data_IF_077490919534
#
_entry.id   IF_077490919534
#
_cell.length_a   1.000
_cell.length_b   1.000
_cell.length_c   1.000
_cell.angle_alpha   90.00
_cell.angle_beta   90.00
_cell.angle_gamma   90.00
#
_symmetry.space_group_name_H-M   'P 1'
#
loop_
_entity.id
_entity.type
_entity.pdbx_description
1 polymer ?
#
# COMPACT_ATOMS: atom_id res chain seq x y z
N UNK A 1 2.57 15.33 28.49
CA UNK A 1 3.02 14.76 26.78
C UNK A 1 4.27 15.66 26.64
N UNK A 2 4.72 14.85 25.87
CA UNK A 2 5.86 15.34 25.10
C UNK A 2 5.22 15.85 23.72
N UNK A 3 5.17 17.39 23.53
CA UNK A 3 4.65 17.32 22.08
C UNK A 3 6.10 17.36 21.36
N UNK A 4 5.44 16.40 20.21
CA UNK A 4 6.52 15.56 19.14
C UNK A 4 7.27 16.63 18.46
N UNK A 5 8.71 16.59 18.17
CA UNK A 5 9.27 17.05 17.06
C UNK A 5 9.67 16.75 16.18
N UNK A 6 9.70 17.11 15.15
CA UNK A 6 10.22 16.50 13.64
C UNK A 6 11.28 17.41 13.66
N UNK A 7 12.32 16.84 13.32
CA UNK A 7 13.32 17.58 12.36
C UNK A 7 13.75 16.99 10.73
N UNK A 8 14.16 17.67 10.54
CA UNK A 8 14.51 17.16 8.59
C UNK A 8 16.30 16.07 8.85
N UNK A 9 15.63 14.98 8.94
CA UNK A 9 17.79 13.94 8.54
C UNK A 9 18.07 14.10 7.34
N UNK A 10 18.77 14.81 6.76
CA UNK A 10 19.78 15.06 6.31
C UNK A 10 21.34 14.13 5.59
N UNK A 11 21.70 13.89 4.54
CA UNK A 11 23.26 13.60 4.26
C UNK A 11 22.92 12.27 4.89
N UNK A 12 24.36 12.05 5.62
CA UNK A 12 24.32 9.94 5.79
C UNK A 12 23.75 9.66 6.57
N UNK A 13 22.92 10.47 7.59
CA UNK A 13 22.10 9.77 8.77
C UNK A 13 20.28 9.65 7.89
N UNK A 14 20.30 10.35 6.68
CA UNK A 14 19.24 10.02 5.68
C UNK A 14 19.03 8.71 5.17
N UNK A 15 18.63 7.98 5.35
CA UNK A 15 18.43 5.82 4.58
C UNK A 15 18.15 5.84 3.58
N UNK A 16 17.64 7.16 2.89
CA UNK A 16 17.26 7.28 1.34
C UNK A 16 17.78 8.68 0.91
N UNK A 17 19.36 8.94 1.08
CA UNK A 17 20.03 9.97 0.86
C UNK A 17 20.56 9.70 -0.89
N UNK A 18 19.67 10.35 -1.52
CA UNK A 18 20.27 10.05 -3.32
C UNK A 18 19.32 9.00 -3.64
N UNK A 19 18.49 8.60 -3.27
CA UNK A 19 17.40 8.21 -4.11
C UNK A 19 16.61 8.89 -4.43
N UNK A 20 16.52 8.65 -5.75
CA UNK A 20 15.46 8.96 -6.72
C UNK A 20 14.51 8.26 -7.40
N UNK A 21 13.99 7.90 -7.19
CA UNK A 21 12.20 6.89 -7.71
C UNK A 21 11.62 7.67 -8.82
N UNK A 22 11.80 8.68 -9.74
CA UNK A 22 11.36 9.62 -10.57
C UNK A 22 10.25 10.55 -9.60
N UNK A 23 9.16 11.07 -10.84
CA UNK A 23 8.07 12.12 -10.20
C UNK A 23 7.11 11.39 -9.24
N UNK A 24 6.27 12.39 -8.48
CA UNK A 24 5.43 11.59 -8.15
C UNK A 24 5.54 10.50 -7.15
N UNK A 25 6.66 10.46 -5.73
CA UNK A 25 6.99 8.95 -5.22
C UNK A 25 6.47 9.00 -3.80
N UNK A 26 5.34 7.79 -4.22
CA UNK A 26 4.28 7.39 -3.15
C UNK A 26 4.74 6.26 -2.49
N UNK A 27 5.68 6.74 -1.09
CA UNK A 27 6.29 5.56 -0.05
C UNK A 27 4.95 4.74 0.53
N UNK A 28 5.17 3.46 0.87
CA UNK A 28 4.25 2.90 2.00
C UNK A 28 5.52 2.00 2.68
N UNK A 29 5.17 1.51 4.05
CA UNK A 29 6.32 0.66 4.70
C UNK A 29 5.07 -0.44 5.04
N UNK A 30 6.12 -1.71 5.02
CA UNK A 30 5.42 -2.66 5.57
C UNK A 30 6.36 -4.06 5.90
N UNK A 31 6.60 -4.65 7.57
CA UNK A 31 7.52 -5.43 7.21
C UNK A 31 6.95 -6.82 6.46
N UNK A 32 7.55 -6.53 5.19
CA UNK A 32 6.68 -7.96 4.11
C UNK A 32 8.05 -8.95 4.52
N UNK A 33 8.90 -9.42 4.91
CA UNK A 33 9.74 -10.69 5.06
C UNK A 33 9.42 -11.14 6.79
N UNK A 34 8.42 -10.38 7.57
CA UNK A 34 8.24 -10.80 8.97
C UNK A 34 10.14 -10.90 10.10
N UNK A 35 10.80 -9.67 9.35
CA UNK A 35 12.00 -9.94 10.38
C UNK A 35 12.14 -8.89 11.44
N UNK A 36 10.60 -8.17 11.76
CA UNK A 36 10.63 -6.82 12.47
C UNK A 36 10.92 -5.47 11.96
N UNK A 37 11.39 -5.58 11.55
CA UNK A 37 11.39 -4.04 10.59
C UNK A 37 10.69 -3.75 9.35
N UNK A 38 10.64 -2.43 9.17
CA UNK A 38 9.77 -1.90 8.15
C UNK A 38 10.32 -1.89 6.35
N UNK A 39 10.03 -2.37 5.71
CA UNK A 39 10.63 -2.44 4.55
C UNK A 39 9.90 -1.58 3.37
N UNK A 40 10.73 -1.14 2.55
CA UNK A 40 9.58 0.61 1.71
C UNK A 40 9.30 0.12 0.71
N UNK A 41 8.00 0.17 -0.06
CA UNK A 41 7.68 -0.14 -1.60
C UNK A 41 7.27 1.53 -1.58
N UNK A 42 7.69 2.07 -3.30
CA UNK A 42 7.79 3.45 -3.54
C UNK A 42 6.89 3.76 -4.69
N UNK A 43 5.54 3.09 -4.89
CA UNK A 43 4.77 4.19 -6.63
C UNK A 43 5.61 5.04 -6.69
N UNK A 44 5.43 5.40 -7.91
CA UNK A 44 5.87 6.55 -8.89
C UNK A 44 4.91 6.89 -10.01
N UNK A 45 5.21 8.06 -10.95
CA UNK A 45 4.37 8.40 -11.96
C UNK A 45 4.23 7.53 -13.13
N UNK A 46 5.44 6.99 -13.76
CA UNK A 46 5.57 6.40 -14.89
C UNK A 46 6.03 4.75 -14.78
N UNK A 47 6.74 4.11 -13.92
CA UNK A 47 7.76 3.45 -13.78
C UNK A 47 7.17 1.98 -12.68
N UNK A 48 7.70 1.21 -12.88
CA UNK A 48 7.59 -0.08 -11.92
C UNK A 48 7.47 0.18 -10.23
N UNK A 49 6.67 -0.32 -9.49
CA UNK A 49 6.65 0.13 -7.89
C UNK A 49 8.81 -0.56 -7.35
N UNK A 50 9.51 0.37 -6.60
CA UNK A 50 10.72 0.29 -6.14
C UNK A 50 10.22 -0.38 -5.15
N UNK A 51 10.86 -1.45 -4.74
CA UNK A 51 11.01 -1.95 -3.04
C UNK A 51 12.76 -2.00 -2.28
N UNK A 52 12.36 -1.16 -1.39
CA UNK A 52 13.91 -1.51 -0.48
C UNK A 52 13.49 -1.86 0.82
N UNK A 53 14.16 -3.20 0.82
CA UNK A 53 14.64 -3.90 2.36
C UNK A 53 15.33 -3.14 2.94
N UNK A 54 14.91 -3.05 3.99
CA UNK A 54 15.51 -2.18 5.62
C UNK A 54 16.13 -3.59 6.15
N UNK A 55 17.05 -3.58 6.10
CA UNK A 55 18.45 -4.50 6.78
C UNK A 55 19.51 -3.59 7.67
N UNK A 56 18.73 -3.30 8.40
CA UNK A 56 19.21 -2.37 9.63
C UNK A 56 20.15 -3.32 10.83
N UNK A 57 21.18 -3.10 10.98
CA UNK A 57 21.75 -4.08 11.57
C UNK A 57 22.67 -2.81 12.96
N UNK A 58 21.99 -2.78 14.23
CA UNK A 58 22.80 -2.37 15.33
C UNK A 58 22.53 -1.03 15.43
N UNK A 59 21.47 -0.59 14.90
CA UNK A 59 20.82 1.26 14.93
C UNK A 59 21.43 1.98 13.98
N UNK A 60 21.88 1.55 12.85
CA UNK A 60 21.93 2.23 11.83
C UNK A 60 20.95 1.89 10.81
N UNK A 61 20.11 2.43 10.53
CA UNK A 61 18.82 2.17 9.65
C UNK A 61 19.07 2.59 8.29
N UNK A 62 19.03 1.40 7.23
CA UNK A 62 19.83 1.01 5.81
C UNK A 62 18.85 0.43 5.65
N UNK A 63 18.48 0.96 3.89
CA UNK A 63 17.43 0.25 2.53
C UNK A 63 18.66 0.16 1.91
N UNK A 64 18.49 -0.90 1.08
CA UNK A 64 18.61 -1.55 -0.09
C UNK A 64 18.08 -1.87 -1.07
N UNK A 65 18.14 -1.15 -2.42
CA UNK A 65 16.99 -1.41 -3.28
C UNK A 65 16.77 -3.01 -3.29
N UNK A 66 15.95 -3.42 -3.43
CA UNK A 66 15.85 -5.35 -4.55
C UNK A 66 15.55 -5.20 -5.91
N UNK A 67 16.00 -5.84 -6.39
CA UNK A 67 15.28 -6.08 -8.25
C UNK A 67 15.54 -7.43 -8.84
N UNK A 68 14.40 -7.89 -9.53
CA UNK A 68 14.38 -9.33 -10.17
C UNK A 68 13.74 -10.23 -9.06
N UNK A 69 14.42 -11.13 -8.82
CA UNK A 69 14.02 -12.31 -8.17
C UNK A 69 13.90 -11.95 -6.44
N UNK A 70 14.50 -10.58 -6.37
CA UNK A 70 14.40 -10.33 -4.61
C UNK A 70 13.69 -9.03 -4.50
N UNK A 71 12.79 -8.82 -5.25
CA UNK A 71 11.68 -7.93 -5.29
C UNK A 71 10.63 -8.66 -5.61
N UNK A 72 9.39 -8.82 -4.66
CA UNK A 72 8.11 -9.60 -4.69
C UNK A 72 7.27 -8.76 -5.26
N UNK A 73 7.60 -7.91 -6.44
CA UNK A 73 6.38 -6.58 -6.81
C UNK A 73 7.01 -6.24 -8.10
N UNK A 74 8.37 -7.07 -8.77
CA UNK A 74 9.00 -6.50 -9.99
C UNK A 74 8.39 -6.68 -10.88
N UNK A 75 8.28 -5.82 -11.94
CA UNK A 75 7.58 -5.57 -13.20
C UNK A 75 5.83 -4.96 -12.52
N UNK A 76 5.53 -5.38 -11.28
CA UNK A 76 4.64 -4.46 -11.23
C UNK A 76 4.45 -2.81 -11.36
N UNK A 77 3.35 -2.55 -12.20
CA UNK A 77 3.48 -0.68 -12.12
C UNK A 77 2.62 -0.27 -12.99
N UNK A 78 2.50 1.09 -12.47
CA UNK A 78 1.32 1.62 -13.53
C UNK A 78 1.59 3.28 -13.38
N UNK A 79 0.77 3.95 -13.95
CA UNK A 79 0.81 5.81 -13.91
C UNK A 79 0.20 6.13 -12.58
N UNK A 80 1.37 6.95 -12.40
CA UNK A 80 0.68 7.70 -10.45
C UNK A 80 0.16 6.43 -9.82
N UNK A 81 1.22 5.57 -9.22
CA UNK A 81 0.96 4.40 -8.52
C UNK A 81 1.12 4.60 -6.69
N UNK A 82 -0.17 4.21 -6.36
CA UNK A 82 0.15 4.42 -4.56
C UNK A 82 0.11 3.05 -4.13
N UNK A 83 0.75 2.81 -3.17
CA UNK A 83 0.34 1.38 -2.59
C UNK A 83 0.16 0.96 -1.23
N UNK A 84 -0.85 0.09 -1.13
CA UNK A 84 -1.01 -0.06 0.29
C UNK A 84 -0.81 -1.30 0.78
N UNK A 85 -0.69 -2.29 2.28
CA UNK A 85 -0.79 -3.19 2.27
C UNK A 85 -0.81 -3.63 3.63
N UNK A 86 -2.00 -4.50 3.73
CA UNK A 86 -3.17 -4.82 4.43
C UNK A 86 -3.19 -6.45 4.60
N UNK A 87 -3.25 -7.17 5.42
CA UNK A 87 -3.72 -8.71 5.92
C UNK A 87 -4.99 -8.72 5.68
N UNK A 88 -5.54 -8.52 3.94
CA UNK A 88 -7.22 -8.86 4.05
C UNK A 88 -8.13 -9.78 4.33
N UNK A 89 -7.24 -11.42 4.15
CA UNK A 89 -7.91 -12.63 4.47
C UNK A 89 -7.69 -12.80 5.61
N UNK A 90 -6.85 -12.37 6.24
CA UNK A 90 -6.20 -12.64 7.77
C UNK A 90 -5.65 -14.50 7.45
N UNK A 91 -4.82 -14.28 6.99
CA UNK A 91 -4.32 -15.63 6.86
C UNK A 91 -2.89 -15.86 7.73
N UNK A 92 -2.68 -14.38 7.69
CA UNK A 92 -1.33 -14.02 8.38
C UNK A 92 -0.05 -13.16 7.91
N UNK A 93 -0.53 -12.97 6.69
CA UNK A 93 0.49 -12.42 5.46
C UNK A 93 0.01 -11.28 4.72
N UNK A 94 0.98 -10.00 4.28
CA UNK A 94 0.27 -9.04 4.11
C UNK A 94 -0.29 -9.40 2.58
N UNK A 95 -1.11 -8.65 2.24
CA UNK A 95 -1.69 -8.65 0.49
C UNK A 95 -1.83 -7.08 -0.07
N UNK A 96 -1.47 -6.85 -1.31
CA UNK A 96 -1.26 -5.70 -2.04
C UNK A 96 -2.00 -5.42 -2.63
N UNK A 97 -2.31 -3.56 -2.60
CA UNK A 97 -3.13 -2.94 -3.00
C UNK A 97 -2.69 -2.01 -4.08
N UNK A 98 -3.04 -1.59 -4.91
CA UNK A 98 -2.48 -0.80 -5.82
C UNK A 98 -3.30 0.41 -7.26
N UNK A 99 -3.32 1.45 -6.23
CA UNK A 99 -3.79 2.14 -6.80
C UNK A 99 -3.64 3.47 -7.99
N UNK A 100 -4.03 3.71 -9.15
CA UNK A 100 -3.46 4.07 -10.03
C UNK A 100 -4.03 5.52 -10.68
N UNK A 101 -3.66 6.21 -11.91
CA UNK A 101 -4.44 6.84 -12.80
C UNK A 101 -5.80 6.80 -13.16
N UNK A 102 -5.67 5.45 -13.83
CA UNK A 102 -6.49 4.67 -14.33
C UNK A 102 -7.15 3.48 -13.97
N UNK A 103 -8.54 2.82 -14.16
CA UNK A 103 -9.12 1.87 -13.93
C UNK A 103 -9.04 2.26 -12.25
N UNK A 104 -9.50 0.51 -11.57
CA UNK A 104 -10.14 0.57 -10.43
C UNK A 104 -9.06 -0.10 -9.37
N UNK A 105 -9.18 -0.14 -8.46
CA UNK A 105 -7.95 -0.43 -7.68
C UNK A 105 -7.52 -1.73 -7.92
N UNK A 106 -6.22 -2.50 -8.01
CA UNK A 106 -5.70 -3.76 -8.09
C UNK A 106 -5.76 -3.99 -6.96
N UNK A 107 -5.46 -5.31 -6.90
CA UNK A 107 -5.54 -6.53 -5.70
C UNK A 107 -4.76 -7.42 -6.48
N UNK A 108 -3.93 -7.41 -5.61
CA UNK A 108 -2.90 -8.59 -5.41
C UNK A 108 -2.80 -9.84 -4.11
N UNK A 109 -3.06 -10.72 -4.18
CA UNK A 109 -2.97 -12.05 -2.92
C UNK A 109 -1.80 -12.76 -2.74
N UNK A 110 -1.35 -12.80 -1.97
CA UNK A 110 0.17 -12.82 -1.05
C UNK A 110 0.08 -14.55 -1.41
N UNK A 111 0.37 -15.14 -2.40
CA UNK A 111 0.41 -16.82 -2.64
C UNK A 111 1.92 -17.44 -1.39
N UNK A 112 2.73 -16.51 -1.09
CA UNK A 112 4.10 -16.92 -0.78
C UNK A 112 3.42 -17.48 1.08
N UNK A 113 3.90 -16.32 1.63
CA UNK A 113 3.94 -16.59 3.13
C UNK A 113 4.43 -15.29 3.88
N UNK A 114 4.29 -15.06 4.80
CA UNK A 114 4.32 -13.86 6.19
C UNK A 114 6.32 -13.86 5.59
N UNK A 115 7.12 -14.20 5.47
CA UNK A 115 8.70 -14.29 5.20
C UNK A 115 9.33 -14.60 3.91
N UNK A 116 8.29 -14.40 3.06
CA UNK A 116 8.45 -14.79 1.68
C UNK A 116 6.96 -14.34 0.83
N UNK A 117 7.29 -12.94 0.36
CA UNK A 117 5.76 -13.00 -0.26
C UNK A 117 6.17 -12.98 -1.61
N UNK A 118 5.24 -13.67 -2.22
CA UNK A 118 4.77 -13.88 -3.88
C UNK A 118 3.26 -13.31 -4.02
N UNK A 119 3.51 -12.11 -5.15
CA UNK A 119 2.20 -11.74 -5.31
C UNK A 119 1.15 -11.87 -6.77
N UNK A 120 0.40 -12.31 -6.32
CA UNK A 120 -0.21 -12.62 -7.67
C UNK A 120 -1.86 -12.01 -7.85
N UNK A 121 -1.78 -11.12 -9.06
CA UNK A 121 -3.21 -10.21 -9.10
C UNK A 121 -4.38 -10.67 -9.36
N UNK A 122 -5.18 -10.46 -8.83
CA UNK A 122 -7.13 -11.11 -8.61
C UNK A 122 -7.90 -10.08 -9.76
N UNK A 123 -7.70 -10.59 -10.59
CA UNK A 123 -8.57 -10.22 -12.19
C UNK A 123 -10.27 -10.03 -11.92
N UNK A 124 -10.86 -9.45 -12.26
CA UNK A 124 -12.36 -9.63 -12.39
C UNK A 124 -13.07 -10.19 -11.27
N UNK A 125 -14.09 -10.84 -11.31
CA UNK A 125 -14.90 -10.75 -10.09
C UNK A 125 -13.78 -11.23 -8.66
N UNK A 126 -12.64 -12.01 -9.07
CA UNK A 126 -11.74 -12.15 -7.68
C UNK A 126 -11.13 -11.22 -6.96
N UNK A 127 -11.22 -9.90 -8.36
CA UNK A 127 -10.85 -8.30 -7.25
C UNK A 127 -12.13 -8.26 -6.30
N UNK A 128 -11.81 -8.05 -5.18
CA UNK A 128 -13.15 -7.61 -4.05
C UNK A 128 -13.65 -6.18 -4.36
N UNK A 129 -12.76 -5.41 -5.27
CA UNK A 129 -12.90 -3.98 -5.52
C UNK A 129 -13.58 -4.05 -7.65
N UNK A 130 -13.39 -5.39 -8.15
CA UNK A 130 -14.12 -5.09 -9.43
C UNK A 130 -15.54 -4.47 -10.29
N UNK A 131 -15.21 -3.94 -10.54
CA UNK A 131 -16.18 -2.95 -11.64
C UNK A 131 -16.81 -1.82 -10.82
N UNK A 132 -15.95 -1.40 -9.82
CA UNK A 132 -16.29 0.22 -8.80
C UNK A 132 -15.60 0.84 -9.27
N UNK A 133 -17.10 1.93 -9.20
CA UNK A 133 -16.63 3.31 -10.15
C UNK A 133 -15.85 4.29 -9.44
N UNK A 134 -14.20 4.26 -8.82
CA UNK A 134 -14.20 4.96 -7.75
C UNK A 134 -12.80 6.62 -8.34
N UNK A 135 -13.39 6.81 -9.62
CA UNK A 135 -12.88 7.78 -9.92
C UNK A 135 -10.96 7.32 -10.69
N UNK A 136 -10.20 8.68 -10.29
CA UNK A 136 -8.94 8.67 -10.95
C UNK A 136 -7.79 9.00 -9.91
N UNK A 137 -6.76 8.43 -10.22
CA UNK A 137 -5.58 8.81 -8.87
C UNK A 137 -6.03 8.44 -8.23
N UNK A 138 -6.23 7.01 -7.65
CA UNK A 138 -7.29 6.48 -6.43
C UNK A 138 -5.60 6.28 -5.65
N UNK A 139 -5.94 6.29 -4.40
CA UNK A 139 -5.18 6.17 -3.10
C UNK A 139 -5.86 5.70 -2.07
N UNK A 140 -5.89 3.99 -1.78
CA UNK A 140 -6.27 2.78 -0.76
C UNK A 140 -5.56 3.64 0.17
N UNK A 141 -6.15 3.01 1.08
CA UNK A 141 -6.06 2.92 3.10
C UNK A 141 -6.73 1.89 3.71
N UNK A 142 -6.35 1.17 4.31
CA UNK A 142 -7.13 0.35 4.41
C UNK A 142 -6.84 0.23 6.44
N UNK A 143 -8.01 0.27 7.21
CA UNK A 143 -8.20 0.53 8.56
C UNK A 143 -9.27 -0.34 9.38
N UNK A 144 -9.56 -1.12 10.45
CA UNK A 144 -10.56 -0.91 11.41
C UNK A 144 -11.47 0.16 11.49
N UNK A 145 -12.08 0.57 10.76
CA UNK A 145 -12.89 2.36 11.00
C UNK A 145 -14.21 2.23 11.94
N UNK A 146 -14.84 1.13 11.98
CA UNK A 146 -15.84 0.85 12.50
C UNK A 146 -15.56 0.09 14.14
N UNK A 147 -14.48 -0.49 14.10
CA UNK A 147 -14.07 -1.22 15.40
C UNK A 147 -14.88 -2.62 15.44
N UNK A 148 -15.10 -3.03 14.33
CA UNK A 148 -15.56 -4.79 14.23
C UNK A 148 -14.27 -6.12 14.46
N UNK A 149 -13.08 -5.36 14.13
CA UNK A 149 -12.03 -6.11 14.19
C UNK A 149 -11.89 -6.63 12.71
N UNK A 150 -12.31 -6.22 11.86
CA UNK A 150 -11.82 -6.29 10.05
C UNK A 150 -11.55 -5.10 9.44
N UNK A 151 -10.57 -5.03 8.15
CA UNK A 151 -10.00 -3.84 7.70
C UNK A 151 -11.62 -3.29 6.62
N UNK A 152 -11.43 -2.21 6.79
CA UNK A 152 -11.99 -1.31 5.75
C UNK A 152 -11.65 -0.85 5.27
N UNK A 153 -11.59 0.03 3.70
CA UNK A 153 -11.16 0.60 2.88
C UNK A 153 -11.88 2.11 2.78
N UNK A 154 -11.00 2.65 2.70
CA UNK A 154 -10.93 4.04 2.49
C UNK A 154 -9.91 4.39 1.15
N UNK A 155 -11.06 4.72 0.05
CA UNK A 155 -10.04 5.22 -1.02
C UNK A 155 -10.36 6.85 -1.92
N UNK A 156 -9.16 7.66 -1.70
CA UNK A 156 -9.18 8.77 -2.06
C UNK A 156 -9.00 8.89 -3.69
N UNK A 157 -9.46 10.04 -4.38
CA UNK A 157 -9.65 10.07 -5.37
C UNK A 157 -8.78 11.59 -5.94
N UNK A 158 -8.69 11.68 -7.53
CA UNK A 158 -8.53 13.59 -7.93
C UNK A 158 -9.99 14.63 -8.01
N UNK A 159 -10.96 13.60 -7.78
CA UNK A 159 -12.15 14.59 -8.08
C UNK A 159 -12.49 15.20 -6.27
N UNK A 160 -11.22 14.84 -5.45
CA UNK A 160 -11.39 15.14 -4.06
C UNK A 160 -12.44 13.83 -3.22
N UNK A 161 -13.20 13.16 -3.81
CA UNK A 161 -14.04 11.98 -2.74
C UNK A 161 -12.87 11.32 -2.26
N UNK A 162 -14.10 10.73 -0.90
CA UNK A 162 -12.98 9.73 -0.24
C UNK A 162 -14.44 8.89 -0.23
N UNK A 163 -13.91 7.96 -1.13
CA UNK A 163 -15.24 6.26 -1.03
C UNK A 163 -14.33 5.79 -0.22
N UNK A 164 -15.76 5.29 1.02
CA UNK A 164 -15.86 3.99 1.73
C UNK A 164 -16.52 2.92 1.64
N UNK A 165 -15.62 2.06 1.63
CA UNK A 165 -16.32 0.74 1.54
C UNK A 165 -16.40 0.17 2.68
N UNK A 166 -17.14 -0.19 3.68
CA UNK A 166 -17.72 -1.13 5.21
C UNK A 166 -17.19 -2.46 4.21
N UNK A 167 -16.80 -3.35 5.26
CA UNK A 167 -16.55 -4.76 5.67
C UNK A 167 -17.67 -5.11 6.36
N UNK A 168 -18.10 -5.87 5.60
CA UNK A 168 -19.64 -6.39 6.42
C UNK A 168 -19.20 -8.12 6.14
N UNK A 169 -18.44 -8.53 6.22
CA UNK A 169 -17.85 -9.86 5.95
C UNK A 169 -17.29 -10.57 7.12
N UNK A 170 -16.29 -11.21 7.02
CA UNK A 170 -15.23 -11.55 8.02
C UNK A 170 -14.08 -11.20 8.04
N UNK A 171 -12.88 -11.50 9.04
CA UNK A 171 -11.39 -11.25 8.83
C UNK A 171 -10.95 -12.11 7.83
N UNK A 172 -11.49 -12.96 7.30
CA UNK A 172 -11.10 -13.98 6.36
C UNK A 172 -12.04 -14.25 5.11
N UNK A 173 -12.82 -13.51 4.85
CA UNK A 173 -14.22 -13.37 3.86
C UNK A 173 -14.44 -12.58 3.91
N UNK A 174 -13.66 -11.25 3.20
CA UNK A 174 -14.28 -9.66 3.08
C UNK A 174 -15.03 -9.63 2.33
N UNK A 175 -16.57 -8.88 2.84
CA UNK A 175 -17.70 -8.52 1.57
C UNK A 175 -17.75 -6.42 1.70
N UNK A 176 -17.00 -6.01 0.59
CA UNK A 176 -17.08 -4.47 1.14
C UNK A 176 -18.52 -4.46 0.30
N UNK A 177 -19.13 -3.52 1.17
CA UNK A 177 -20.45 -2.27 0.49
C UNK A 177 -19.74 -1.32 0.85
N UNK A 178 -20.22 -0.61 -0.11
CA UNK A 178 -20.08 1.22 -0.62
C UNK A 178 -20.89 1.86 -0.02
N UNK A 179 -20.81 3.16 1.01
CA UNK A 179 -21.18 3.79 1.81
C UNK A 179 -21.12 4.76 0.48
N UNK A 180 -21.91 6.02 0.65
CA UNK A 180 -22.39 7.02 -0.60
C UNK A 180 -20.77 8.15 0.00
N UNK A 181 -19.99 7.91 -1.15
CA UNK A 181 -18.85 9.22 -1.12
C UNK A 181 -18.81 10.45 0.14
N UNK A 182 -17.97 10.45 1.37
CA UNK A 182 -18.34 11.14 1.78
C UNK A 182 -17.33 12.86 0.92
N UNK A 183 -18.04 14.01 1.00
CA UNK A 183 -18.06 14.89 0.30
C UNK A 183 -17.32 15.71 1.50
N UNK A 184 -16.04 15.83 1.01
CA UNK A 184 -15.17 16.50 1.97
C UNK A 184 -14.95 18.11 1.57
N UNK A 185 -15.63 18.39 0.95
CA UNK A 185 -15.88 20.67 0.66
C UNK A 185 -15.06 20.64 0.17
N UNK A 186 -14.79 21.59 -1.13
CA UNK A 186 -13.51 22.79 -0.87
C UNK A 186 -13.72 23.70 -0.01
N UNK A 187 -12.88 23.66 0.93
CA UNK A 187 -12.85 24.72 2.02
C UNK A 187 -12.46 26.00 1.35
#
# INVERSE_FOLDING_TARGET
SMDPTFNLITGAEDPFDGVDVGNYSAPAFVDIDNDGDFDSFIGNKYDFIKFYENTTDGGNITFVERTGLDNPVDSIGGILSTVSFTDIDNDGDFDFFMGQKYGGLRQFENTGNAGNAEFEELEDFNNIFFDEAMGWNLTPTFIDFDGDSDFDALVGNAEGNINYYNNEGTRGEPDFIRYQPIDVGYL
#
